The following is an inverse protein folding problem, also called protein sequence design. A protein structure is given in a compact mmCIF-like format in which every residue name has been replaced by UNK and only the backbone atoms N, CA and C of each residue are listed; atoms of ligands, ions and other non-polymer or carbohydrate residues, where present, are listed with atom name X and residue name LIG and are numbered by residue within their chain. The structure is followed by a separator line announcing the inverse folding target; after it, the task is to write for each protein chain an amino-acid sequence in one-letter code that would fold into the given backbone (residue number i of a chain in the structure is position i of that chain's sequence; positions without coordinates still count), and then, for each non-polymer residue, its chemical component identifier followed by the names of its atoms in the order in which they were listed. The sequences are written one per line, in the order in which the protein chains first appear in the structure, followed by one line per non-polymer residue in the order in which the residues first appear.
data_IF_775864700508
#
_entry.id   IF_775864700508
#
_cell.length_a   1.000
_cell.length_b   1.000
_cell.length_c   1.000
_cell.angle_alpha   90.00
_cell.angle_beta   90.00
_cell.angle_gamma   90.00
#
_symmetry.space_group_name_H-M   'P 1'
#
loop_
_entity.id
_entity.type
_entity.pdbx_description
1 polymer ?
#
# COMPACT_ATOMS: atom_id res chain seq x y z
N UNK A 1 37.10 47.01 13.14
CA UNK A 1 36.49 46.55 12.09
C UNK A 1 35.85 45.00 12.30
N UNK A 2 34.23 44.92 13.26
CA UNK A 2 33.42 44.19 12.06
C UNK A 2 33.44 42.66 12.88
N UNK A 3 33.18 42.29 13.91
CA UNK A 3 32.54 40.80 14.57
C UNK A 3 31.09 40.57 13.70
N UNK A 4 31.18 40.24 12.74
CA UNK A 4 30.12 38.81 12.22
C UNK A 4 29.65 38.36 13.27
N UNK A 5 28.17 38.95 13.30
CA UNK A 5 26.99 38.62 14.54
C UNK A 5 26.39 37.02 13.93
N UNK A 6 26.84 36.28 14.24
CA UNK A 6 25.72 35.19 13.96
C UNK A 6 24.89 35.35 14.72
N UNK A 7 24.07 35.26 13.38
CA UNK A 7 22.15 35.32 13.62
C UNK A 7 21.74 33.59 14.10
N UNK A 8 20.93 33.79 15.05
CA UNK A 8 20.65 32.03 15.67
C UNK A 8 19.56 31.97 14.55
N UNK A 9 20.14 30.70 14.06
CA UNK A 9 19.35 29.62 12.96
C UNK A 9 18.07 29.52 13.72
N UNK A 10 17.14 29.89 12.68
CA UNK A 10 15.56 30.08 12.81
C UNK A 10 15.40 28.84 12.93
N UNK A 11 15.18 27.89 13.63
CA UNK A 11 14.24 26.90 13.68
C UNK A 11 13.22 26.89 12.68
N UNK A 12 13.30 26.40 11.82
CA UNK A 12 12.16 26.30 11.09
C UNK A 12 11.03 25.46 11.56
N UNK A 13 9.65 25.54 11.47
CA UNK A 13 8.63 24.89 12.64
C UNK A 13 8.04 24.59 10.83
N UNK A 14 7.99 22.93 10.91
CA UNK A 14 7.98 22.27 8.94
C UNK A 14 6.17 22.31 9.27
N UNK A 15 5.47 22.49 10.69
CA UNK A 15 3.98 22.73 10.87
C UNK A 15 3.45 23.88 9.72
N UNK A 16 4.40 24.66 9.65
CA UNK A 16 3.97 25.91 8.15
C UNK A 16 4.20 25.47 7.18
N UNK A 17 4.88 24.50 6.41
CA UNK A 17 5.44 24.63 5.22
C UNK A 17 4.80 23.41 4.71
N UNK A 18 3.62 24.22 3.71
CA UNK A 18 3.64 23.49 2.38
C UNK A 18 4.57 23.28 1.42
N UNK A 19 4.86 21.58 1.42
CA UNK A 19 5.68 21.51 0.48
C UNK A 19 5.75 21.57 -0.82
N UNK A 20 6.42 21.97 -2.15
CA UNK A 20 6.44 22.04 -3.57
C UNK A 20 6.32 20.37 -3.62
N UNK A 21 5.61 20.03 -4.16
CA UNK A 21 5.25 18.37 -4.62
C UNK A 21 6.25 18.43 -5.56
N UNK A 22 6.43 19.70 -6.84
CA UNK A 22 7.41 19.02 -7.93
C UNK A 22 8.45 18.79 -7.09
N UNK A 23 9.01 19.50 -6.10
CA UNK A 23 10.83 19.17 -5.35
C UNK A 23 10.48 18.07 -5.14
N UNK A 24 9.54 17.63 -3.72
CA UNK A 24 9.64 16.40 -3.24
C UNK A 24 9.52 15.20 -3.92
N UNK A 25 8.84 15.51 -5.13
CA UNK A 25 8.97 14.20 -5.91
C UNK A 25 10.25 14.12 -6.62
N UNK A 26 11.60 15.21 -6.64
CA UNK A 26 12.79 14.79 -7.14
C UNK A 26 13.78 13.68 -6.50
N UNK A 27 12.98 13.31 -5.48
CA UNK A 27 13.85 12.49 -4.20
C UNK A 27 12.59 11.06 -5.02
N UNK A 28 13.41 10.14 -4.75
CA UNK A 28 12.48 8.67 -5.21
C UNK A 28 12.52 8.54 -3.82
N UNK A 29 10.67 7.84 -4.22
CA UNK A 29 10.13 7.53 -3.22
C UNK A 29 10.17 6.32 -2.16
N UNK A 30 11.12 5.38 -2.44
CA UNK A 30 12.03 4.39 -1.49
C UNK A 30 12.93 5.06 -0.42
N UNK A 31 13.36 5.95 -1.72
CA UNK A 31 14.51 6.93 -0.58
C UNK A 31 13.86 7.83 0.18
N UNK A 32 12.75 8.45 0.01
CA UNK A 32 12.25 9.56 0.86
C UNK A 32 11.78 8.68 2.13
N UNK A 33 10.96 7.47 2.08
CA UNK A 33 10.52 6.72 3.33
C UNK A 33 11.62 6.40 3.73
N UNK A 34 12.66 5.61 3.08
CA UNK A 34 13.87 4.57 3.81
C UNK A 34 14.63 5.99 4.92
N UNK A 35 14.47 7.05 4.22
CA UNK A 35 15.73 8.02 5.12
C UNK A 35 14.56 8.90 5.94
N UNK A 36 13.85 8.90 5.61
CA UNK A 36 12.38 9.97 6.55
C UNK A 36 13.19 11.04 5.94
N UNK A 37 12.85 11.66 4.78
CA UNK A 37 13.45 13.01 3.87
C UNK A 37 12.74 13.82 2.67
N UNK A 38 12.59 14.95 2.99
CA UNK A 38 11.84 15.34 2.56
C UNK A 38 12.65 16.36 1.67
N UNK A 39 12.25 16.62 0.38
CA UNK A 39 12.95 17.58 -0.08
C UNK A 39 11.85 19.36 0.30
N UNK A 40 12.39 20.03 0.64
CA UNK A 40 11.49 21.42 1.01
C UNK A 40 11.56 22.64 0.57
N UNK A 41 12.75 22.95 -0.24
CA UNK A 41 13.01 24.23 -0.33
C UNK A 41 14.55 24.43 -1.74
N UNK A 42 14.02 25.00 -2.49
CA UNK A 42 15.26 25.15 -3.31
C UNK A 42 15.63 26.54 -3.54
N UNK A 43 17.20 26.68 -3.61
CA UNK A 43 18.04 28.10 -3.50
C UNK A 43 18.93 28.13 -4.00
N UNK A 44 19.24 28.83 -4.76
CA UNK A 44 20.77 28.64 -5.22
C UNK A 44 21.51 28.04 -5.72
N UNK A 45 20.51 26.71 -6.49
CA UNK A 45 20.75 25.84 -7.02
C UNK A 45 21.40 24.41 -6.20
N UNK A 46 20.90 25.40 -3.94
CA UNK A 46 21.05 24.17 -3.65
C UNK A 46 19.47 23.50 -2.76
N UNK A 47 19.37 22.25 -2.86
CA UNK A 47 18.52 21.70 -2.32
C UNK A 47 18.11 21.85 -0.31
N UNK A 48 17.18 22.25 0.05
CA UNK A 48 17.07 22.26 1.21
C UNK A 48 16.33 20.84 1.44
N UNK A 49 16.72 20.26 2.55
CA UNK A 49 16.50 18.30 2.75
C UNK A 49 15.90 18.41 4.18
N UNK A 50 14.92 18.38 4.96
CA UNK A 50 14.55 18.07 5.95
C UNK A 50 14.57 16.18 6.00
N UNK A 51 15.47 15.84 6.93
CA UNK A 51 15.39 14.38 7.21
C UNK A 51 15.28 14.09 9.03
N UNK A 52 15.24 12.87 9.18
CA UNK A 52 14.79 12.75 10.73
C UNK A 52 16.14 12.16 11.16
N UNK A 53 17.63 11.62 10.44
CA UNK A 53 18.70 11.59 10.87
C UNK A 53 19.63 12.29 10.12
N UNK A 54 20.22 13.82 10.19
CA UNK A 54 21.14 13.96 9.10
C UNK A 54 22.25 13.73 9.57
N UNK A 55 22.89 13.33 10.40
CA UNK A 55 24.04 12.92 10.76
C UNK A 55 24.56 11.59 10.19
N UNK A 56 23.64 10.93 9.27
CA UNK A 56 23.81 9.55 8.93
C UNK A 56 24.56 10.03 7.24
N UNK A 57 25.98 9.94 6.94
CA UNK A 57 26.72 9.99 5.44
C UNK A 57 26.46 9.34 4.37
N UNK A 58 25.72 7.76 5.06
CA UNK A 58 25.28 7.18 3.90
C UNK A 58 24.11 8.00 3.04
N UNK A 59 22.90 7.81 4.24
CA UNK A 59 21.63 8.54 3.04
C UNK A 59 21.86 9.76 2.92
N UNK A 60 22.79 10.31 3.73
CA UNK A 60 22.83 12.20 2.75
C UNK A 60 23.80 12.08 1.45
N UNK A 61 24.86 10.91 1.64
CA UNK A 61 25.33 10.87 -0.21
C UNK A 61 24.70 10.18 -0.72
N UNK A 62 23.38 9.25 -0.42
CA UNK A 62 22.79 8.76 -1.66
C UNK A 62 21.85 9.77 -1.83
N UNK A 63 21.16 10.70 -1.04
CA UNK A 63 19.47 11.65 -1.52
C UNK A 63 20.56 13.25 -2.14
N UNK A 64 21.74 13.24 -1.85
CA UNK A 64 22.24 14.18 -2.55
C UNK A 64 22.83 13.62 -4.07
N UNK A 65 23.04 12.50 -4.22
CA UNK A 65 23.22 12.26 -5.30
C UNK A 65 22.31 11.53 -6.41
N UNK A 66 20.87 11.35 -5.60
CA UNK A 66 19.74 11.18 -6.21
C UNK A 66 18.73 12.79 -6.97
N UNK A 67 19.35 13.61 -5.99
CA UNK A 67 18.40 14.79 -6.33
C UNK A 67 19.33 15.77 -7.67
N UNK A 68 20.77 15.12 -7.69
CA UNK A 68 21.17 15.85 -8.71
C UNK A 68 22.10 17.28 -8.23
N UNK A 69 21.73 17.48 -6.79
CA UNK A 69 22.07 19.48 -6.40
C UNK A 69 22.99 19.50 -5.25
N UNK A 70 23.58 20.35 -4.92
CA UNK A 70 23.98 20.65 -3.10
C UNK A 70 22.91 20.82 -2.60
N UNK A 71 22.85 19.48 -1.76
CA UNK A 71 21.79 19.63 -0.65
C UNK A 71 22.00 19.57 0.96
N UNK A 72 21.49 20.75 1.34
CA UNK A 72 21.51 20.88 2.87
C UNK A 72 20.31 20.53 4.11
N UNK A 73 21.10 19.67 4.52
CA UNK A 73 20.22 18.86 5.74
C UNK A 73 19.72 19.42 7.25
N UNK A 74 18.36 19.50 6.95
CA UNK A 74 17.91 20.26 8.36
C UNK A 74 17.63 19.10 9.16
N UNK A 75 17.40 18.63 10.38
CA UNK A 75 16.66 17.99 11.11
C UNK A 75 15.55 18.28 10.91
N UNK A 76 14.30 17.25 11.17
CA UNK A 76 12.98 17.27 11.56
C UNK A 76 12.42 16.19 12.20
N UNK A 77 11.36 16.49 12.74
CA UNK A 77 10.64 14.79 13.16
C UNK A 77 10.16 13.88 12.34
N UNK A 78 10.37 12.92 12.31
CA UNK A 78 10.03 11.66 11.39
C UNK A 78 8.56 11.67 11.39
N UNK A 79 7.71 11.83 12.37
CA UNK A 79 6.77 11.65 12.20
C UNK A 79 6.07 12.42 11.53
N UNK A 80 6.10 14.20 11.57
CA UNK A 80 5.64 15.07 10.68
C UNK A 80 6.26 14.82 9.09
N UNK A 81 7.82 14.41 8.81
CA UNK A 81 8.48 14.21 7.08
C UNK A 81 7.20 12.99 7.01
N UNK A 82 7.36 12.24 7.80
CA UNK A 82 6.17 10.78 7.14
C UNK A 82 4.95 11.26 6.79
N UNK A 83 4.48 11.93 7.60
CA UNK A 83 2.86 13.01 7.43
C UNK A 83 2.94 13.67 6.00
N UNK A 84 3.76 14.48 6.33
CA UNK A 84 4.35 15.70 4.49
C UNK A 84 4.48 14.02 3.35
N UNK A 85 5.22 13.41 3.58
CA UNK A 85 5.26 12.54 2.51
C UNK A 85 4.07 11.74 2.18
N UNK A 86 3.23 11.53 2.94
CA UNK A 86 1.90 10.95 2.79
C UNK A 86 1.22 12.00 2.11
N UNK A 87 1.38 12.99 2.33
CA UNK A 87 0.25 14.34 1.57
C UNK A 87 0.70 15.02 0.40
N UNK A 88 2.01 14.59 0.39
CA UNK A 88 2.91 14.63 -1.25
C UNK A 88 2.55 13.76 -2.17
N UNK A 89 2.91 12.31 -1.47
CA UNK A 89 2.38 11.15 -2.56
C UNK A 89 1.21 10.72 -2.56
N UNK A 90 0.05 10.99 -2.05
CA UNK A 90 -1.17 10.75 -1.72
C UNK A 90 -2.34 11.75 -1.93
N UNK A 91 -2.13 13.19 -1.65
CA UNK A 91 -2.55 14.49 -1.42
C UNK A 91 -2.15 15.35 -2.74
N UNK A 92 -1.05 15.10 -3.81
CA UNK A 92 -0.52 16.12 -4.62
C UNK A 92 -1.50 15.25 -6.23
N UNK A 93 -2.36 16.48 -6.67
CA UNK A 93 -2.95 16.79 -7.93
C UNK A 93 -2.21 15.70 -8.96
N UNK A 94 -2.71 14.93 -8.87
CA UNK A 94 -2.94 13.46 -10.39
C UNK A 94 -1.31 13.71 -11.26
N UNK A 95 -0.44 13.22 -11.26
CA UNK A 95 0.04 12.99 -12.31
C UNK A 95 -0.88 11.17 -12.26
N UNK A 96 -1.60 11.67 -13.28
CA UNK A 96 -2.17 10.08 -13.49
C UNK A 96 -2.31 9.00 -13.05
N UNK A 97 -3.04 8.29 -12.41
CA UNK A 97 -2.50 6.88 -11.88
C UNK A 97 -2.05 6.15 -13.21
N UNK A 98 -1.05 5.05 -13.22
CA UNK A 98 -0.81 4.23 -14.25
C UNK A 98 -0.52 2.74 -13.90
N UNK A 99 -1.77 2.29 -15.23
CA UNK A 99 -1.77 0.75 -14.71
C UNK A 99 -1.45 -0.12 -15.81
N UNK A 100 -0.58 -0.96 -15.51
CA UNK A 100 -0.20 -1.83 -16.34
C UNK A 100 -1.77 -3.28 -16.64
N UNK A 101 -1.96 -3.88 -17.60
CA UNK A 101 -2.71 -4.57 -17.99
C UNK A 101 -2.26 -5.99 -18.43
N UNK A 102 -1.82 -7.23 -18.13
CA UNK A 102 -1.25 -8.38 -18.82
C UNK A 102 -2.58 -9.18 -18.72
N UNK A 103 -2.52 -9.75 -19.93
CA UNK A 103 -3.28 -11.31 -20.02
C UNK A 103 -3.02 -11.80 -21.56
N UNK A 104 -2.77 -13.15 -21.45
CA UNK A 104 -3.33 -14.02 -22.91
C UNK A 104 -4.26 -12.85 -23.95
N UNK A 105 -4.00 -12.88 -25.43
CA UNK A 105 -5.16 -12.21 -26.40
C UNK A 105 -6.20 -13.20 -26.34
N UNK A 106 -6.33 -14.18 -25.94
CA UNK A 106 -7.74 -14.76 -25.71
C UNK A 106 -8.90 -14.88 -25.05
N UNK A 107 -8.61 -13.94 -23.91
CA UNK A 107 -9.61 -12.91 -23.17
C UNK A 107 -9.32 -11.67 -22.49
N UNK A 108 -8.22 -10.92 -23.72
CA UNK A 108 -8.23 -9.94 -22.82
C UNK A 108 -9.47 -8.56 -22.88
N UNK A 109 -10.61 -8.85 -23.72
CA UNK A 109 -11.43 -7.89 -23.77
C UNK A 109 -12.29 -7.80 -22.16
N UNK A 110 -12.59 -8.94 -21.82
CA UNK A 110 -13.25 -8.71 -20.68
C UNK A 110 -12.23 -8.55 -19.98
N UNK A 111 -11.20 -8.63 -19.15
CA UNK A 111 -9.80 -7.64 -18.68
C UNK A 111 -9.62 -6.81 -18.53
N UNK A 112 -9.56 -5.76 -20.23
CA UNK A 112 -9.23 -4.50 -20.68
C UNK A 112 -10.74 -3.78 -20.01
N UNK A 113 -11.54 -4.17 -20.56
CA UNK A 113 -12.81 -3.40 -20.14
C UNK A 113 -13.10 -3.45 -18.40
N UNK A 114 -12.86 -4.24 -17.71
CA UNK A 114 -12.68 -4.33 -15.94
C UNK A 114 -11.66 -3.18 -15.97
N UNK A 115 -10.61 -3.05 -16.10
CA UNK A 115 -9.18 -2.44 -16.23
C UNK A 115 -9.13 -1.11 -16.73
N UNK A 116 -9.65 -0.75 -17.99
CA UNK A 116 -10.25 0.35 -17.93
C UNK A 116 -11.39 0.92 -17.24
N UNK A 117 -12.54 0.26 -16.57
CA UNK A 117 -13.16 0.86 -15.73
C UNK A 117 -12.83 1.12 -14.21
N UNK A 118 -12.02 0.39 -14.12
CA UNK A 118 -10.91 1.11 -12.83
C UNK A 118 -10.04 2.03 -12.93
N UNK A 119 -9.36 1.97 -14.26
CA UNK A 119 -8.26 2.95 -14.31
C UNK A 119 -9.70 4.55 -14.43
N UNK A 120 -10.83 4.43 -15.20
CA UNK A 120 -12.30 5.75 -15.09
C UNK A 120 -12.09 6.10 -13.70
N UNK A 121 -11.95 5.47 -12.53
CA UNK A 121 -12.27 5.66 -11.23
C UNK A 121 -11.11 6.50 -10.74
N UNK A 122 -10.13 6.01 -10.83
CA UNK A 122 -8.44 6.54 -10.80
C UNK A 122 -8.17 7.74 -11.90
N UNK A 123 -8.94 8.23 -12.69
CA UNK A 123 -8.49 8.81 -13.68
C UNK A 123 -7.48 8.40 -14.45
N UNK A 124 -6.38 7.08 -14.27
CA UNK A 124 -5.82 6.68 -14.68
C UNK A 124 -5.32 6.06 -16.62
N UNK A 125 -4.37 6.07 -16.87
CA UNK A 125 -3.80 5.59 -17.53
C UNK A 125 -3.72 4.33 -18.09
N UNK A 126 -4.30 3.90 -18.72
CA UNK A 126 -4.40 2.13 -19.00
C UNK A 126 -3.15 1.89 -19.70
N UNK A 127 -1.97 1.51 -19.33
CA UNK A 127 -0.94 0.23 -20.78
C UNK A 127 -1.35 -1.04 -20.67
N UNK A 128 -1.42 -1.14 -22.06
CA UNK A 128 -1.40 -2.89 -22.26
C UNK A 128 0.03 -3.21 -22.19
N UNK A 129 0.46 -4.73 -21.37
CA UNK A 129 1.81 -5.36 -20.92
C UNK A 129 1.62 -6.94 -21.64
N UNK A 130 1.78 -7.18 -23.00
CA UNK A 130 2.44 -8.58 -23.24
C UNK A 130 2.73 -9.25 -22.75
N UNK A 131 1.76 -10.72 -22.45
CA UNK A 131 2.68 -11.91 -21.40
C UNK A 131 3.41 -12.12 -22.22
N UNK A 132 4.72 -12.93 -21.53
CA UNK A 132 5.93 -13.31 -22.16
C UNK A 132 5.97 -14.60 -21.76
N UNK A 133 6.07 -16.11 -22.43
CA UNK A 133 6.17 -17.18 -21.65
C UNK A 133 7.44 -17.23 -20.31
N UNK A 134 8.80 -16.36 -21.43
CA UNK A 134 10.14 -16.05 -20.52
C UNK A 134 9.99 -15.87 -19.73
N UNK A 135 9.63 -16.12 -18.47
CA UNK A 135 9.74 -15.30 -16.81
C UNK A 135 10.94 -14.64 -16.49
N UNK A 136 12.07 -14.70 -17.30
CA UNK A 136 13.45 -13.98 -16.72
C UNK A 136 13.25 -12.40 -17.52
N UNK A 137 12.05 -13.00 -19.15
CA UNK A 137 12.45 -11.49 -19.27
C UNK A 137 11.04 -10.70 -19.31
N UNK A 138 10.07 -11.40 -18.89
CA UNK A 138 8.70 -10.92 -18.26
C UNK A 138 9.01 -9.92 -16.94
N UNK A 139 9.91 -10.52 -16.17
CA UNK A 139 10.30 -10.23 -14.88
C UNK A 139 11.05 -8.49 -14.89
N UNK A 140 12.65 -8.75 -15.89
CA UNK A 140 13.02 -7.52 -16.51
C UNK A 140 12.21 -6.32 -17.21
N UNK A 141 11.20 -7.00 -17.71
CA UNK A 141 10.48 -6.09 -18.53
C UNK A 141 9.58 -5.22 -17.93
N UNK A 142 8.79 -6.17 -17.06
CA UNK A 142 7.98 -5.73 -15.58
C UNK A 142 9.16 -4.47 -14.51
N UNK A 143 10.01 -5.14 -14.43
CA UNK A 143 10.91 -4.45 -13.78
C UNK A 143 11.21 -2.88 -14.19
N UNK A 144 11.37 -2.78 -15.80
CA UNK A 144 12.23 -1.72 -16.19
C UNK A 144 10.44 -0.80 -16.10
N UNK A 145 9.49 -1.29 -16.24
CA UNK A 145 7.85 -0.41 -16.17
C UNK A 145 7.83 0.01 -14.75
N UNK A 146 8.14 -0.80 -13.44
CA UNK A 146 8.33 -0.05 -12.64
C UNK A 146 8.48 0.98 -12.27
N UNK A 147 9.88 0.92 -12.86
CA UNK A 147 10.97 2.49 -12.63
C UNK A 147 10.32 3.38 -13.63
N UNK A 148 9.32 3.38 -14.57
CA UNK A 148 8.42 4.38 -15.29
C UNK A 148 7.72 4.83 -14.38
N UNK A 149 7.19 4.68 -12.90
CA UNK A 149 6.32 4.84 -12.81
C UNK A 149 4.70 4.18 -12.69
N UNK A 150 4.45 3.12 -12.62
CA UNK A 150 3.41 2.36 -12.58
C UNK A 150 3.27 2.44 -11.29
N UNK A 151 2.06 2.08 -10.88
CA UNK A 151 0.89 2.03 -9.76
C UNK A 151 0.31 0.96 -9.56
N UNK A 152 -0.32 -0.14 -10.83
CA UNK A 152 -1.30 -0.88 -10.24
C UNK A 152 -0.76 -1.88 -11.33
N UNK A 153 -0.36 -2.92 -11.40
CA UNK A 153 -0.48 -4.28 -12.24
C UNK A 153 -1.55 -5.29 -12.15
N UNK A 154 -2.48 -4.97 -13.29
CA UNK A 154 -3.74 -5.63 -13.06
C UNK A 154 -3.37 -7.27 -14.50
N UNK A 155 -3.58 -8.33 -13.48
CA UNK A 155 -3.46 -9.82 -13.73
C UNK A 155 -4.93 -9.99 -13.81
N UNK A 156 -4.78 -11.08 -15.42
CA UNK A 156 -6.93 -11.87 -15.30
C UNK A 156 -6.19 -12.96 -15.50
N UNK A 157 -7.27 -13.80 -15.20
CA UNK A 157 -7.52 -15.05 -15.11
C UNK A 157 -6.55 -16.49 -16.37
N UNK A 158 -5.28 -16.06 -16.33
CA UNK A 158 -5.00 -17.57 -17.73
C UNK A 158 -5.42 -18.60 -18.17
N UNK A 159 -6.27 -19.30 -16.80
CA UNK A 159 -6.23 -20.63 -17.21
C UNK A 159 -7.52 -21.16 -16.37
N UNK A 160 -8.77 -21.94 -17.20
CA UNK A 160 -9.85 -22.14 -16.61
C UNK A 160 -9.54 -23.88 -15.16
N UNK A 161 -8.08 -23.85 -14.19
CA UNK A 161 -7.59 -23.54 -12.61
C UNK A 161 -6.36 -22.77 -12.15
N UNK A 162 -7.02 -22.12 -12.07
CA UNK A 162 -6.09 -20.85 -10.87
C UNK A 162 -5.37 -21.67 -9.82
N UNK A 163 -6.10 -22.08 -9.04
CA UNK A 163 -5.87 -23.54 -8.49
C UNK A 163 -4.70 -24.67 -8.84
N UNK A 164 -4.56 -24.93 -9.90
CA UNK A 164 -3.62 -25.67 -10.39
C UNK A 164 -2.02 -25.00 -10.50
N UNK A 165 -2.24 -23.73 -10.82
CA UNK A 165 -1.22 -23.49 -11.40
C UNK A 165 -0.18 -22.36 -10.37
N UNK A 166 -1.27 -21.61 -9.28
CA UNK A 166 0.18 -21.54 -8.40
C UNK A 166 0.58 -22.53 -7.62
N UNK A 167 0.55 -23.54 -7.85
CA UNK A 167 1.21 -24.82 -7.20
C UNK A 167 2.17 -24.92 -8.38
N UNK A 168 2.10 -24.30 -9.60
CA UNK A 168 3.22 -24.87 -10.68
C UNK A 168 4.15 -23.86 -10.95
N UNK A 169 3.78 -22.71 -10.88
CA UNK A 169 4.30 -21.21 -11.43
C UNK A 169 5.35 -20.51 -10.17
N UNK A 170 6.35 -20.74 -10.10
CA UNK A 170 7.49 -19.85 -9.46
C UNK A 170 7.58 -18.38 -9.64
N UNK A 171 7.13 -17.74 -10.78
CA UNK A 171 7.29 -16.31 -11.29
C UNK A 171 6.44 -15.43 -10.20
N UNK A 172 4.86 -16.51 -9.84
CA UNK A 172 4.16 -15.41 -9.71
C UNK A 172 4.21 -15.19 -7.96
N UNK A 173 5.21 -15.99 -7.28
CA UNK A 173 5.47 -15.76 -5.73
C UNK A 173 6.85 -14.74 -5.73
N UNK A 174 7.69 -14.94 -6.94
CA UNK A 174 8.36 -13.39 -7.20
C UNK A 174 7.83 -12.30 -7.50
N UNK A 175 6.39 -12.31 -8.41
CA UNK A 175 5.38 -11.16 -9.08
C UNK A 175 4.76 -10.63 -7.15
N UNK A 176 4.52 -11.32 -6.50
CA UNK A 176 3.92 -11.00 -5.53
C UNK A 176 5.01 -10.60 -4.47
N UNK A 177 6.00 -11.12 -4.21
CA UNK A 177 6.54 -10.87 -3.03
C UNK A 177 7.64 -9.61 -3.48
N UNK A 178 8.63 -9.86 -4.75
CA UNK A 178 9.75 -8.99 -4.90
C UNK A 178 9.48 -7.89 -5.83
N UNK A 179 8.04 -7.40 -6.56
CA UNK A 179 7.50 -6.72 -7.57
C UNK A 179 7.42 -5.21 -6.10
N UNK A 180 7.55 -4.06 -6.55
CA UNK A 180 7.18 -2.56 -5.84
C UNK A 180 6.20 -1.96 -6.17
N UNK A 181 5.41 -2.67 -7.29
CA UNK A 181 4.47 -2.31 -7.68
C UNK A 181 2.78 -3.28 -6.92
N UNK A 182 2.25 -2.51 -6.53
CA UNK A 182 0.58 -3.13 -6.17
C UNK A 182 0.02 -3.98 -7.31
N UNK A 183 -0.93 -4.91 -7.09
CA UNK A 183 -0.90 -5.77 -7.74
C UNK A 183 -2.72 -6.43 -7.94
N UNK A 184 -3.66 -6.38 -8.49
CA UNK A 184 -4.47 -6.81 -8.89
C UNK A 184 -4.94 -7.79 -9.29
N UNK A 185 -5.34 -9.09 -8.91
CA UNK A 185 -5.43 -10.17 -9.64
C UNK A 185 -6.82 -10.31 -9.61
N UNK A 186 -7.58 -10.73 -11.25
CA UNK A 186 -8.98 -11.12 -11.07
C UNK A 186 -8.96 -12.24 -11.93
N UNK A 187 -9.58 -13.06 -11.02
CA UNK A 187 -10.21 -14.76 -11.62
C UNK A 187 -11.72 -14.45 -11.91
N UNK A 188 -12.62 -13.66 -11.57
CA UNK A 188 -13.84 -13.42 -12.33
C UNK A 188 -14.29 -11.95 -11.81
N UNK A 189 -14.47 -11.25 -13.05
CA UNK A 189 -14.31 -9.91 -12.81
C UNK A 189 -15.99 -9.41 -12.38
N UNK A 190 -16.22 -8.66 -11.27
CA UNK A 190 -17.39 -8.24 -10.28
C UNK A 190 -17.53 -6.58 -10.26
N UNK A 191 -18.27 -6.20 -11.68
CA UNK A 191 -18.59 -4.68 -11.76
C UNK A 191 -20.38 -4.50 -11.52
N UNK A 192 -20.71 -3.50 -11.06
CA UNK A 192 -19.92 -2.54 -10.50
C UNK A 192 -19.55 -2.56 -9.25
N UNK A 193 -18.33 -1.85 -8.39
CA UNK A 193 -17.72 -2.28 -7.58
C UNK A 193 -18.85 -1.77 -6.28
N UNK A 194 -19.36 -2.62 -5.58
CA UNK A 194 -20.27 -2.06 -4.57
C UNK A 194 -19.79 -1.98 -3.03
N UNK A 195 -18.76 -3.06 -2.81
CA UNK A 195 -18.76 -3.35 -1.61
C UNK A 195 -16.87 -4.01 -1.53
N UNK A 196 -16.44 -3.64 -0.74
CA UNK A 196 -15.01 -4.24 -0.47
C UNK A 196 -14.67 -4.16 0.63
N UNK A 197 -14.10 -5.12 0.83
CA UNK A 197 -13.28 -6.35 2.11
C UNK A 197 -12.15 -5.47 2.17
N UNK A 198 -11.53 -4.99 3.13
CA UNK A 198 -9.86 -4.10 3.29
C UNK A 198 -9.31 -5.29 4.80
N UNK A 199 -8.50 -6.58 4.27
CA UNK A 199 -7.93 -7.10 5.54
C UNK A 199 -6.93 -6.28 6.29
N UNK A 200 -6.92 -6.08 7.48
CA UNK A 200 -6.35 -4.89 8.32
C UNK A 200 -5.43 -6.26 9.21
N UNK A 201 -4.34 -5.93 9.01
CA UNK A 201 -3.44 -6.73 10.10
C UNK A 201 -2.18 -6.46 10.92
N UNK A 202 -2.70 -5.21 11.40
CA UNK A 202 -1.63 -4.37 11.88
C UNK A 202 -0.44 -3.95 11.84
N UNK A 203 -0.32 -3.38 10.56
CA UNK A 203 1.26 -3.37 10.10
C UNK A 203 0.96 -1.98 9.47
N UNK A 204 2.14 -1.31 9.70
CA UNK A 204 1.80 0.06 8.76
C UNK A 204 1.49 0.14 6.73
N UNK A 205 1.69 -1.11 6.15
CA UNK A 205 1.33 -1.62 5.01
C UNK A 205 -0.35 -1.41 5.21
N UNK A 206 -0.93 -1.54 6.32
CA UNK A 206 -2.42 -1.35 6.32
C UNK A 206 -3.24 0.16 5.42
N UNK A 207 -1.69 1.07 5.93
CA UNK A 207 -2.33 2.58 5.41
C UNK A 207 -2.42 2.74 3.81
N UNK A 208 -1.95 2.09 3.20
CA UNK A 208 -1.50 2.10 1.84
C UNK A 208 -2.77 1.79 0.66
N UNK A 209 -3.09 -0.23 1.78
CA UNK A 209 -4.57 -0.85 1.90
C UNK A 209 -5.74 0.11 1.69
N UNK A 210 -5.87 0.57 2.83
CA UNK A 210 -7.06 1.58 3.42
C UNK A 210 -7.18 2.51 2.53
N UNK A 211 -5.73 3.60 1.58
CA UNK A 211 -6.08 4.69 0.79
C UNK A 211 -6.89 3.86 -0.79
N UNK A 212 -5.91 2.89 -1.08
CA UNK A 212 -6.95 2.36 -2.49
C UNK A 212 -8.11 1.71 -2.15
N UNK A 213 -8.67 1.29 -1.09
CA UNK A 213 -9.99 1.39 -0.58
C UNK A 213 -11.23 2.59 -0.58
N UNK A 214 -10.15 3.37 -0.26
CA UNK A 214 -11.25 5.16 -0.09
C UNK A 214 -11.33 5.51 -1.06
N UNK A 215 -10.36 5.70 -1.73
CA UNK A 215 -9.96 5.84 -3.12
C UNK A 215 -11.22 5.52 -4.10
N UNK A 216 -11.38 3.96 -4.27
CA UNK A 216 -12.65 3.56 -4.75
C UNK A 216 -13.60 3.53 -4.20
N UNK A 217 -13.54 3.74 -2.87
CA UNK A 217 -15.03 3.44 -2.62
C UNK A 217 -15.58 5.08 -2.83
N UNK A 218 -14.60 5.94 -3.13
CA UNK A 218 -15.18 7.40 -3.33
C UNK A 218 -15.63 7.70 -4.64
N UNK A 219 -15.04 7.15 -5.35
CA UNK A 219 -15.31 7.11 -6.75
C UNK A 219 -16.52 6.15 -7.29
N UNK A 220 -16.28 5.27 -6.84
CA UNK A 220 -18.23 4.12 -6.89
C UNK A 220 -18.99 3.72 -5.97
N UNK A 221 -19.39 4.44 -4.81
CA UNK A 221 -19.87 4.70 -3.46
C UNK A 221 -20.07 3.32 -3.09
N UNK A 222 -18.38 2.64 -2.92
CA UNK A 222 -18.65 1.02 -2.45
C UNK A 222 -19.06 1.24 -1.00
N UNK A 223 -19.52 0.06 -0.40
CA UNK A 223 -19.31 -0.09 1.40
C UNK A 223 -18.09 -0.51 1.31
N UNK A 224 -17.43 0.20 2.68
CA UNK A 224 -16.03 -0.80 2.82
C UNK A 224 -16.33 -1.32 4.57
N UNK A 225 -15.91 -2.64 4.56
CA UNK A 225 -15.42 -3.43 5.86
C UNK A 225 -13.87 -3.46 6.43
N UNK A 226 -13.87 -3.19 6.97
CA UNK A 226 -12.51 -3.45 7.59
C UNK A 226 -12.67 -4.52 8.12
N UNK A 227 -11.90 -5.97 7.76
CA UNK A 227 -11.93 -6.86 8.34
C UNK A 227 -10.53 -6.99 9.12
N UNK A 228 -10.26 -7.14 10.51
CA UNK A 228 -9.60 -7.68 11.30
C UNK A 228 -9.53 -9.20 11.73
N UNK A 229 -8.00 -9.82 12.23
CA UNK A 229 -8.53 -11.19 12.72
C UNK A 229 -7.80 -11.86 13.61
N UNK A 230 -8.01 -11.43 14.80
CA UNK A 230 -6.60 -11.92 16.26
C UNK A 230 -7.03 -13.45 16.73
N UNK A 231 -5.64 -13.67 16.48
CA UNK A 231 -5.45 -15.17 16.85
C UNK A 231 -6.64 -15.61 18.08
N UNK A 232 -6.69 -16.95 18.42
CA UNK A 232 -7.27 -17.50 19.31
C UNK A 232 -6.29 -18.14 19.95
N UNK A 233 -6.30 -17.51 21.41
CA UNK A 233 -5.09 -17.73 22.88
C UNK A 233 -5.58 -19.33 22.73
N UNK A 234 -4.38 -19.83 23.15
CA UNK A 234 -4.09 -21.55 22.88
C UNK A 234 -5.12 -21.96 24.85
N UNK A 235 -5.51 -22.96 24.21
CA UNK A 235 -6.57 -23.31 25.81
C UNK A 235 -5.81 -23.60 27.24
N UNK A 236 -4.72 -23.72 26.70
CA UNK A 236 -3.34 -23.87 28.24
C UNK A 236 -3.07 -22.66 29.00
N UNK A 237 -4.00 -21.60 28.37
CA UNK A 237 -3.43 -20.23 28.87
C UNK A 237 -5.17 -19.64 29.43
N UNK A 238 -6.00 -20.95 29.50
CA UNK A 238 -7.49 -20.50 29.72
C UNK A 238 -7.98 -19.66 30.93
N UNK A 239 -6.74 -19.78 32.43
CA UNK A 239 -6.69 -19.35 33.54
C UNK A 239 -5.61 -17.87 33.50
N UNK A 240 -5.46 -17.31 32.49
CA UNK A 240 -5.31 -15.94 32.23
C UNK A 240 -6.48 -15.32 31.85
N UNK A 241 -7.25 -14.14 32.10
CA UNK A 241 -8.19 -13.49 31.74
C UNK A 241 -8.68 -13.69 30.28
N UNK A 242 -9.62 -14.67 29.38
CA UNK A 242 -9.92 -14.62 28.04
C UNK A 242 -9.67 -13.62 27.37
N UNK A 243 -8.73 -13.34 26.60
CA UNK A 243 -8.51 -12.26 25.95
C UNK A 243 -9.62 -12.00 25.00
N UNK A 244 -10.33 -11.92 25.60
CA UNK A 244 -11.98 -11.39 24.80
C UNK A 244 -12.00 -10.58 24.57
N UNK A 245 -10.50 -9.24 23.80
CA UNK A 245 -10.67 -8.01 23.76
C UNK A 245 -11.59 -7.86 22.50
N UNK A 246 -12.70 -7.43 22.68
CA UNK A 246 -14.13 -6.66 22.09
C UNK A 246 -13.44 -5.79 20.94
N UNK A 247 -14.08 -5.55 20.51
CA UNK A 247 -13.72 -4.46 19.34
C UNK A 247 -13.41 -2.61 19.72
N UNK A 248 -13.96 -2.96 21.14
CA UNK A 248 -13.99 -1.11 21.47
C UNK A 248 -12.47 -1.18 22.56
N UNK A 249 -12.57 -2.48 23.15
CA UNK A 249 -11.23 -2.67 24.04
C UNK A 249 -9.87 -2.61 23.00
N UNK A 250 -9.96 -3.38 22.29
CA UNK A 250 -8.72 -3.86 21.10
C UNK A 250 -8.36 -2.00 20.37
N UNK A 251 -9.73 -0.88 19.63
CA UNK A 251 -9.68 0.34 20.08
C UNK A 251 -9.47 1.05 20.84
N UNK A 252 -8.87 0.83 21.97
CA UNK A 252 -8.80 1.94 22.97
C UNK A 252 -7.61 1.08 23.42
N UNK A 253 -6.73 0.14 23.38
CA UNK A 253 -5.49 -0.45 23.47
C UNK A 253 -4.56 0.65 22.45
N UNK A 254 -3.05 0.81 23.17
CA UNK A 254 -1.92 1.25 22.54
C UNK A 254 -1.27 0.18 21.66
N UNK A 255 -1.69 -0.57 21.23
CA UNK A 255 -1.42 -1.96 20.54
C UNK A 255 -1.57 -0.75 18.80
N UNK A 256 -0.04 -1.64 18.32
CA UNK A 256 -0.26 -1.52 16.69
C UNK A 256 -1.45 -1.94 16.09
N UNK A 257 -1.89 -2.80 16.61
CA UNK A 257 -3.18 -3.46 16.03
C UNK A 257 -4.27 -2.18 16.10
N UNK A 258 -4.53 -2.14 17.26
CA UNK A 258 -5.62 -0.71 17.92
C UNK A 258 -5.06 0.55 17.30
N UNK A 259 -4.33 0.94 17.07
CA UNK A 259 -3.72 1.93 16.39
C UNK A 259 -4.31 2.16 14.81
N UNK A 260 -3.59 0.92 13.84
CA UNK A 260 -3.97 1.01 12.71
C UNK A 260 -5.14 1.01 12.68
N UNK A 261 -6.28 0.44 13.04
CA UNK A 261 -7.69 0.01 13.23
C UNK A 261 -8.11 1.29 13.83
N UNK A 262 -8.10 2.27 14.82
CA UNK A 262 -8.67 3.31 14.90
C UNK A 262 -8.53 4.20 13.82
N UNK A 263 -6.92 4.48 13.04
CA UNK A 263 -6.54 5.40 11.76
C UNK A 263 -7.19 4.71 10.94
N UNK A 264 -7.82 4.27 10.49
CA UNK A 264 -8.41 3.31 9.30
C UNK A 264 -9.98 3.53 9.29
N UNK A 265 -10.48 3.27 10.46
CA UNK A 265 -11.95 4.67 10.72
C UNK A 265 -11.64 5.48 10.83
N UNK A 266 -11.25 6.44 11.61
CA UNK A 266 -10.72 7.66 11.26
C UNK A 266 -10.84 8.26 9.94
N UNK A 267 -9.81 7.51 9.28
CA UNK A 267 -9.99 8.06 7.85
C UNK A 267 -11.02 7.60 6.79
N UNK A 268 -12.17 6.42 7.38
CA UNK A 268 -13.43 6.57 6.28
C UNK A 268 -14.13 7.56 7.06
N UNK A 269 -14.34 8.15 8.15
CA UNK A 269 -15.45 8.69 8.79
C UNK A 269 -14.95 9.85 8.10
N UNK A 270 -13.65 10.13 8.10
CA UNK A 270 -13.05 12.14 7.41
C UNK A 270 -13.74 11.96 5.95
N UNK A 271 -13.68 10.81 5.29
CA UNK A 271 -13.78 10.73 3.94
C UNK A 271 -15.37 10.47 3.62
N UNK A 272 -16.22 10.28 4.86
CA UNK A 272 -17.64 10.36 4.77
C UNK A 272 -18.32 9.14 4.14
N UNK A 273 -17.42 8.18 4.17
CA UNK A 273 -17.58 6.95 3.68
C UNK A 273 -18.56 5.58 4.70
N UNK A 274 -19.40 5.08 4.18
CA UNK A 274 -20.12 3.58 4.42
C UNK A 274 -18.90 2.69 5.08
N UNK A 275 -18.18 2.68 6.21
CA UNK A 275 -17.33 1.99 6.81
C UNK A 275 -17.82 1.22 8.17
N UNK A 276 -17.78 -0.04 8.08
CA UNK A 276 -18.45 -1.27 8.68
C UNK A 276 -17.18 -2.09 9.35
N UNK A 277 -16.75 -1.80 10.60
CA UNK A 277 -15.09 -2.58 11.53
C UNK A 277 -15.73 -3.58 12.03
N UNK A 278 -15.02 -5.05 11.51
CA UNK A 278 -15.49 -6.14 12.34
C UNK A 278 -14.19 -6.43 12.60
N UNK A 279 -14.10 -7.04 13.88
CA UNK A 279 -13.16 -8.16 14.03
C UNK A 279 -13.64 -9.50 14.41
N UNK A 280 -12.91 -10.67 14.07
CA UNK A 280 -12.99 -11.71 14.32
C UNK A 280 -11.97 -12.90 14.80
N UNK A 281 -12.28 -13.59 15.47
CA UNK A 281 -11.27 -14.50 16.26
C UNK A 281 -10.74 -15.75 15.71
N UNK A 282 -9.64 -16.26 15.58
CA UNK A 282 -9.17 -17.63 15.49
C UNK A 282 -8.53 -17.72 14.41
N UNK A 283 -8.70 -18.95 13.51
CA UNK A 283 -7.54 -19.40 11.85
C UNK A 283 -8.34 -18.29 10.92
N UNK A 284 -7.54 -17.38 10.41
CA UNK A 284 -7.12 -16.56 9.45
C UNK A 284 -8.58 -16.85 8.69
N UNK A 285 -7.39 -17.72 7.77
CA UNK A 285 -7.88 -18.39 6.63
C UNK A 285 -9.87 -19.05 7.20
N UNK A 286 -9.95 -19.65 7.77
CA UNK A 286 -11.18 -19.52 7.88
C UNK A 286 -12.19 -18.39 8.23
N UNK A 287 -11.88 -17.94 8.84
CA UNK A 287 -12.89 -16.70 9.44
C UNK A 287 -13.19 -15.57 8.14
N UNK A 288 -11.89 -15.38 7.20
CA UNK A 288 -12.27 -14.93 5.74
C UNK A 288 -13.03 -15.35 4.67
N UNK A 289 -12.55 -16.93 4.71
CA UNK A 289 -13.64 -17.77 3.93
C UNK A 289 -15.39 -17.72 5.04
N UNK A 290 -15.53 -17.44 5.92
CA UNK A 290 -16.62 -17.63 6.58
C UNK A 290 -17.17 -16.21 6.42
N UNK A 291 -16.43 -15.13 6.08
CA UNK A 291 -17.13 -13.72 5.90
C UNK A 291 -17.38 -13.38 4.12
N UNK A 292 -16.59 -14.25 3.69
CA UNK A 292 -16.87 -14.12 1.85
C UNK A 292 -17.81 -15.35 1.43
N UNK A 293 -18.31 -15.77 2.41
CA UNK A 293 -19.41 -17.02 2.53
C UNK A 293 -21.06 -16.11 2.97
N UNK A 294 -20.47 -15.50 3.56
CA UNK A 294 -21.92 -14.92 4.86
C UNK A 294 -22.34 -13.46 3.90
N UNK A 295 -21.47 -12.75 3.10
CA UNK A 295 -21.60 -11.54 2.15
C UNK A 295 -21.00 -11.45 1.20
N UNK A 296 -21.72 -10.89 0.25
CA UNK A 296 -21.16 -10.86 -1.20
C UNK A 296 -20.61 -9.83 -1.22
N UNK A 297 -18.95 -9.90 -1.77
CA UNK A 297 -17.63 -8.67 -2.04
C UNK A 297 -17.53 -8.87 -3.77
N UNK A 298 -17.01 -7.56 -4.11
CA UNK A 298 -16.85 -7.33 -5.29
C UNK A 298 -15.46 -7.14 -5.44
N UNK A 299 -14.79 -7.04 -4.31
CA UNK A 299 -13.31 -6.45 -4.49
C UNK A 299 -12.60 -6.92 -2.64
N UNK A 300 -11.54 -7.54 -3.01
CA UNK A 300 -11.10 -7.45 -1.44
C UNK A 300 -9.81 -6.68 -2.04
N UNK A 301 -9.39 -5.96 -0.51
CA UNK A 301 -8.38 -5.56 -0.54
C UNK A 301 -7.23 -5.93 0.59
N UNK A 302 -6.19 -6.22 0.27
CA UNK A 302 -4.84 -7.02 1.41
C UNK A 302 -3.27 -6.19 1.24
N UNK A 303 -2.62 -6.14 2.14
CA UNK A 303 -1.72 -5.55 1.96
C UNK A 303 -0.92 -6.54 1.80
N UNK A 304 0.60 -6.37 1.11
CA UNK A 304 1.26 -7.20 1.32
C UNK A 304 2.14 -8.15 2.17
N UNK A 305 2.50 -9.55 2.23
CA UNK A 305 2.83 -9.93 3.51
C UNK A 305 4.30 -9.19 3.69
N UNK A 306 4.82 -9.66 4.89
CA UNK A 306 6.56 -9.43 4.96
C UNK A 306 6.59 -10.40 4.96
N UNK A 307 8.38 -10.75 4.72
CA UNK A 307 9.39 -11.42 4.59
C UNK A 307 9.97 -11.91 5.95
N UNK A 308 9.77 -11.42 6.96
CA UNK A 308 9.97 -11.85 8.18
C UNK A 308 9.82 -12.96 8.88
N UNK A 309 10.38 -13.43 9.24
CA UNK A 309 10.31 -15.43 8.97
C UNK A 309 8.87 -15.87 9.97
N UNK A 310 8.91 -14.85 11.10
CA UNK A 310 7.80 -14.63 11.89
C UNK A 310 6.55 -14.66 11.59
N UNK A 311 6.45 -13.68 10.65
CA UNK A 311 4.95 -13.50 10.24
C UNK A 311 4.88 -13.98 8.65
N UNK A 312 5.60 -14.76 8.30
CA UNK A 312 5.69 -15.58 6.76
C UNK A 312 4.44 -16.84 7.65
N UNK A 313 4.86 -17.47 8.84
CA UNK A 313 3.82 -18.26 9.14
C UNK A 313 2.46 -18.19 9.54
N UNK A 314 2.54 -16.54 9.93
CA UNK A 314 1.05 -16.12 9.94
C UNK A 314 0.04 -15.22 8.93
N UNK A 315 0.59 -14.18 8.15
CA UNK A 315 0.09 -13.70 7.24
C UNK A 315 0.58 -13.26 6.18
N UNK A 316 1.80 -13.58 5.22
CA UNK A 316 2.54 -14.18 4.10
C UNK A 316 1.85 -15.53 3.31
N UNK A 317 0.96 -16.28 4.42
CA UNK A 317 0.12 -17.26 3.50
C UNK A 317 -1.17 -16.74 3.44
N UNK A 318 -1.79 -15.80 3.98
CA UNK A 318 -3.15 -15.63 3.54
C UNK A 318 -2.97 -15.19 2.49
N UNK A 319 -2.52 -14.23 1.52
CA UNK A 319 -2.48 -13.54 0.09
C UNK A 319 -2.22 -14.72 -0.50
N UNK A 320 -1.82 -15.95 -0.55
CA UNK A 320 -1.21 -16.72 -1.27
C UNK A 320 -2.66 -18.12 -1.67
N UNK A 321 -3.15 -17.44 -0.02
CA UNK A 321 -4.35 -18.95 0.72
C UNK A 321 -5.46 -18.18 -0.33
N UNK A 322 -5.71 -16.71 0.28
CA UNK A 322 -6.64 -16.42 -0.38
C UNK A 322 -7.22 -16.54 -2.26
N UNK A 323 -5.79 -15.89 -2.95
CA UNK A 323 -5.83 -16.07 -4.12
C UNK A 323 -6.01 -17.64 -4.65
N UNK A 324 -5.72 -18.65 -3.95
CA UNK A 324 -5.98 -20.24 -4.07
C UNK A 324 -7.54 -20.30 -4.57
N UNK A 325 -8.33 -20.10 -3.67
CA UNK A 325 -9.53 -20.18 -3.11
C UNK A 325 -11.21 -19.50 -3.63
N UNK A 326 -10.56 -17.95 -3.50
CA UNK A 326 -11.58 -17.05 -3.53
C UNK A 326 -11.70 -16.72 -5.13
N UNK A 327 -13.02 -16.55 -5.64
CA UNK A 327 -13.51 -15.99 -7.17
C UNK A 327 -13.18 -14.94 -7.23
N UNK A 328 -12.79 -13.79 -5.80
CA UNK A 328 -13.20 -12.32 -6.24
C UNK A 328 -12.18 -11.76 -6.69
N UNK A 329 -12.01 -10.85 -7.23
CA UNK A 329 -10.79 -9.50 -7.35
C UNK A 329 -10.11 -9.34 -6.14
N UNK A 330 -8.61 -9.99 -6.12
CA UNK A 330 -7.78 -9.54 -5.01
C UNK A 330 -6.75 -8.64 -4.96
N UNK A 331 -7.20 -7.09 -4.84
CA UNK A 331 -6.23 -5.83 -4.52
C UNK A 331 -4.96 -6.31 -3.87
N UNK A 332 -3.43 -6.38 -4.17
CA UNK A 332 -2.41 -6.80 -3.20
C UNK A 332 -2.03 -5.35 -2.97
N UNK A 333 -1.80 -4.67 -1.89
CA UNK A 333 -1.34 -3.23 -2.21
C UNK A 333 0.14 -3.69 -1.37
N UNK A 334 1.42 -2.79 -1.66
CA UNK A 334 2.93 -2.90 -1.63
C UNK A 334 2.75 -1.88 -0.22
#
# INVERSE_FOLDING_TARGET
MTTVACRPARALILNDVIPDSALVRRLPIDLAFRCHALPVAEADGAITVVMANPEDPVARDEISAALGAASCFVRGRKETIDALLNSVWLDSGNPGYRFLVCETPERFEALNSYACSIGDLFHAEVERLEWIENSSRFLSNLARKTDEGYDLLILGPQVQSFRRYLTACPMREKIINQLPISLLVIQRSRWPISRILILIQGEERDKPAVEWGVHLAQASKAEITLLTIVPSVPGMYQGLERFNCGLPELLSTKSQLGQQLRWAAERLVKENLDGTLQLRQGSQEWQIRSELSAKEYDLIITPAGSEDRLHKYLFGVVTRHLLYWTDRPVLIVK
#
